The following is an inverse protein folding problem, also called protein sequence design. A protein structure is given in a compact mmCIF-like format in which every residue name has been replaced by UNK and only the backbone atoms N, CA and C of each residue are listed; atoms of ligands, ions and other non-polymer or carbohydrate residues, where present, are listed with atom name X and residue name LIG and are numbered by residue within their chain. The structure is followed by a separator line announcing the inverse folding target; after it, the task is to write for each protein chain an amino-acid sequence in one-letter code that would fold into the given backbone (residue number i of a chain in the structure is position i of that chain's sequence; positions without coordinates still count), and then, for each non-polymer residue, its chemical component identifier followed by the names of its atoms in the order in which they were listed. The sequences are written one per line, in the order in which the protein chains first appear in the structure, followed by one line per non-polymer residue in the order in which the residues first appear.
data_IF_789594507897
#
_entry.id   IF_789594507897
#
_cell.length_a   1.000
_cell.length_b   1.000
_cell.length_c   1.000
_cell.angle_alpha   90.00
_cell.angle_beta   90.00
_cell.angle_gamma   90.00
#
_symmetry.space_group_name_H-M   'P 1'
#
loop_
_entity.id
_entity.type
_entity.pdbx_description
1 polymer ?
#
# COMPACT_ATOMS: atom_id res chain seq x y z
N UNK A 1 12.40 -19.73 -15.71
CA UNK A 1 12.75 -18.84 -15.16
C UNK A 1 12.69 -18.59 -14.05
N UNK A 2 13.35 -17.80 -13.39
CA UNK A 2 14.08 -16.97 -12.11
C UNK A 2 13.05 -15.51 -12.61
N UNK A 3 12.33 -14.85 -11.50
CA UNK A 3 11.91 -13.57 -11.92
C UNK A 3 12.95 -12.75 -10.77
N UNK A 4 14.20 -12.00 -10.86
CA UNK A 4 14.71 -10.95 -10.05
C UNK A 4 13.57 -9.72 -10.00
N UNK A 5 12.85 -9.20 -10.54
CA UNK A 5 12.08 -8.91 -9.83
C UNK A 5 10.28 -8.97 -10.31
N UNK A 6 9.42 -8.25 -9.28
CA UNK A 6 8.11 -8.26 -9.57
C UNK A 6 7.76 -7.35 -10.83
N UNK A 7 6.98 -7.62 -11.59
CA UNK A 7 6.58 -6.32 -13.19
C UNK A 7 5.40 -6.29 -12.14
N UNK A 8 4.62 -4.48 -12.87
CA UNK A 8 3.71 -3.88 -12.13
C UNK A 8 2.17 -4.85 -12.87
N UNK A 9 2.47 -5.49 -13.86
CA UNK A 9 1.04 -6.70 -14.16
C UNK A 9 1.26 -7.44 -13.03
N UNK A 10 2.05 -8.55 -12.59
CA UNK A 10 2.27 -9.81 -11.94
C UNK A 10 1.94 -9.20 -10.31
N UNK A 11 2.52 -7.84 -9.55
CA UNK A 11 2.03 -7.29 -8.50
C UNK A 11 0.18 -6.98 -9.04
N UNK A 12 0.06 -7.08 -9.87
CA UNK A 12 -1.63 -6.32 -9.70
C UNK A 12 -2.31 -8.18 -9.90
N UNK A 13 -1.76 -8.90 -10.72
CA UNK A 13 -2.55 -10.78 -10.47
C UNK A 13 -2.05 -10.81 -8.86
N UNK A 14 -1.26 -10.65 -8.12
CA UNK A 14 -1.56 -11.13 -6.59
C UNK A 14 -2.46 -9.94 -5.68
N UNK A 15 -3.71 -9.48 -6.25
CA UNK A 15 -4.26 -8.33 -5.20
C UNK A 15 -5.69 -9.63 -5.66
N UNK A 16 -5.75 -9.66 -4.15
CA UNK A 16 -6.74 -10.81 -3.71
C UNK A 16 -8.01 -10.08 -3.63
N UNK A 17 -8.00 -8.43 -2.87
CA UNK A 17 -8.93 -8.08 -2.85
C UNK A 17 -8.84 -6.01 -2.51
N UNK A 18 -9.59 -5.51 -2.64
CA UNK A 18 -9.19 -3.84 -2.36
C UNK A 18 -10.57 -3.56 -1.25
N UNK A 19 -9.77 -3.00 -0.13
CA UNK A 19 -10.69 -2.66 0.80
C UNK A 19 -10.68 -1.15 0.76
N UNK A 20 -12.09 -0.58 0.52
CA UNK A 20 -12.58 0.97 0.52
C UNK A 20 -13.59 1.58 1.28
N UNK A 21 -13.07 1.61 2.45
CA UNK A 21 -13.59 2.07 3.89
C UNK A 21 -14.39 3.86 3.14
N UNK A 22 -15.03 4.29 4.11
CA UNK A 22 -15.65 5.41 4.16
C UNK A 22 -14.62 6.20 4.35
N UNK A 23 -14.83 8.04 3.32
CA UNK A 23 -14.08 8.70 4.04
C UNK A 23 -14.24 9.23 5.56
N UNK A 24 -13.08 9.57 5.97
CA UNK A 24 -13.32 10.27 7.49
C UNK A 24 -13.30 11.86 7.33
N UNK A 25 -13.41 12.22 8.21
CA UNK A 25 -13.30 13.90 7.88
C UNK A 25 -14.21 14.70 7.10
N UNK A 26 -14.20 16.10 7.16
CA UNK A 26 -15.11 17.00 7.05
C UNK A 26 -14.62 18.18 6.01
N UNK A 27 -15.23 18.63 4.94
CA UNK A 27 -14.52 19.65 4.28
C UNK A 27 -13.56 19.62 3.06
N UNK A 28 -12.41 20.19 3.91
CA UNK A 28 -10.97 20.06 2.99
C UNK A 28 -10.13 18.53 3.54
N UNK A 29 -10.27 18.77 4.87
CA UNK A 29 -9.81 17.54 5.45
C UNK A 29 -10.27 16.83 5.64
N UNK A 30 -10.10 15.51 4.63
CA UNK A 30 -10.78 14.48 4.76
C UNK A 30 -9.37 13.51 4.24
N UNK A 31 -9.12 12.27 4.57
CA UNK A 31 -8.70 10.68 4.82
C UNK A 31 -9.51 9.56 4.57
N UNK A 32 -9.27 9.07 3.34
CA UNK A 32 -9.64 8.02 2.60
C UNK A 32 -8.56 6.72 3.12
N UNK A 33 -9.07 5.53 3.77
CA UNK A 33 -7.63 4.60 3.94
C UNK A 33 -8.38 3.66 2.94
N UNK A 34 -7.28 2.65 2.17
CA UNK A 34 -7.38 1.83 0.97
C UNK A 34 -6.44 0.85 1.63
N UNK A 35 -7.08 -0.62 1.66
CA UNK A 35 -6.43 -2.00 1.88
C UNK A 35 -6.06 -2.53 0.87
N UNK A 36 -5.20 -2.89 0.25
CA UNK A 36 -4.92 -3.80 -0.50
C UNK A 36 -4.07 -5.02 -0.10
N UNK A 37 -4.95 -6.52 -0.03
CA UNK A 37 -4.78 -7.71 0.43
C UNK A 37 -4.33 -8.19 -0.57
N UNK A 38 -2.84 -8.74 -0.78
CA UNK A 38 -2.32 -9.77 -2.18
C UNK A 38 -2.56 -11.04 -0.62
N UNK A 39 -2.16 -12.29 -2.27
CA UNK A 39 -2.61 -13.49 -1.73
C UNK A 39 -1.68 -14.04 -2.95
N UNK A 40 -0.54 -14.57 -2.42
CA UNK A 40 0.39 -15.42 -3.26
C UNK A 40 0.98 -16.39 -2.49
N UNK A 41 1.64 -17.50 -3.23
CA UNK A 41 2.11 -19.24 -2.41
C UNK A 41 3.38 -18.33 -2.63
N UNK A 42 4.12 -18.84 -1.71
CA UNK A 42 5.98 -18.36 -1.78
C UNK A 42 5.98 -17.19 -0.43
N UNK A 43 7.51 -16.43 -0.34
CA UNK A 43 7.46 -15.42 0.61
C UNK A 43 7.77 -14.31 -0.29
N UNK A 44 7.41 -13.30 0.34
CA UNK A 44 8.11 -11.71 0.00
C UNK A 44 8.27 -11.20 1.20
N UNK A 45 10.30 -10.50 0.65
CA UNK A 45 11.06 -10.49 1.82
C UNK A 45 10.52 -8.61 1.18
N UNK A 46 9.83 -8.07 2.22
CA UNK A 46 10.05 -6.27 2.05
C UNK A 46 11.36 -6.11 3.11
N UNK A 47 12.50 -5.55 2.57
CA UNK A 47 13.95 -5.06 3.05
C UNK A 47 13.16 -4.33 4.60
N UNK A 48 13.73 -4.54 5.28
CA UNK A 48 13.11 -3.99 6.89
C UNK A 48 14.18 -2.53 6.61
N UNK A 49 15.73 -2.03 5.44
CA UNK A 49 15.92 -1.42 5.53
C UNK A 49 14.72 -0.36 4.61
N UNK A 50 14.30 -0.42 3.81
CA UNK A 50 12.91 0.05 3.57
C UNK A 50 11.46 0.18 4.97
N UNK A 51 11.55 0.57 5.58
CA UNK A 51 11.19 0.85 6.68
C UNK A 51 10.59 2.43 6.36
N UNK A 52 9.84 2.62 4.79
CA UNK A 52 9.10 3.30 4.96
C UNK A 52 8.20 4.16 6.05
N UNK A 53 8.88 4.33 6.97
CA UNK A 53 7.91 4.75 8.12
C UNK A 53 7.03 6.38 7.62
N UNK A 54 7.82 6.73 6.63
CA UNK A 54 5.91 7.73 6.27
C UNK A 54 6.86 8.15 4.44
N UNK A 55 6.47 7.54 3.43
CA UNK A 55 6.64 7.49 2.01
C UNK A 55 4.87 7.89 2.12
N UNK A 56 5.15 9.39 1.97
CA UNK A 56 4.11 10.73 1.06
C UNK A 56 4.93 11.10 0.08
N UNK A 57 3.39 10.75 -0.99
CA UNK A 57 3.84 11.68 -2.09
C UNK A 57 2.55 12.20 -2.39
N UNK A 58 3.14 13.44 -2.68
CA UNK A 58 2.14 14.87 -3.35
C UNK A 58 1.52 14.26 -4.74
N UNK A 59 0.19 13.74 -4.93
CA UNK A 59 -0.07 13.13 -6.31
C UNK A 59 -0.36 14.06 -7.19
N UNK A 60 -1.35 15.12 -6.14
CA UNK A 60 -1.84 16.47 -7.28
C UNK A 60 -2.01 18.00 -6.16
N UNK A 61 -2.38 19.22 -6.13
CA UNK A 61 -2.21 19.89 -5.26
C UNK A 61 -3.48 19.79 -4.27
N UNK A 62 -3.19 19.66 -2.83
CA UNK A 62 -3.99 19.38 -1.85
C UNK A 62 -4.34 17.84 -1.88
N UNK A 63 -3.36 17.14 -2.39
CA UNK A 63 -3.82 15.58 -2.32
C UNK A 63 -2.56 14.87 -2.11
N UNK A 64 -2.12 14.08 -1.03
CA UNK A 64 -1.45 13.36 -0.44
C UNK A 64 -1.85 12.02 -0.35
N UNK A 65 -0.57 10.99 -0.83
CA UNK A 65 -0.88 9.70 -0.87
C UNK A 65 0.33 9.46 0.97
N UNK A 66 -0.15 8.73 1.34
CA UNK A 66 0.75 8.15 2.36
C UNK A 66 0.89 6.87 2.63
N UNK A 67 1.67 5.79 2.46
CA UNK A 67 1.97 4.13 3.12
C UNK A 67 1.99 4.31 4.40
N UNK A 68 0.90 3.56 5.22
CA UNK A 68 0.77 2.83 6.30
C UNK A 68 1.40 1.60 6.22
N UNK A 69 2.37 1.58 7.08
CA UNK A 69 2.76 -0.20 7.24
C UNK A 69 2.07 -0.45 8.32
N UNK A 70 1.48 -2.15 7.95
CA UNK A 70 0.66 -2.37 9.06
C UNK A 70 1.36 -3.01 10.69
N UNK A 71 1.46 -1.78 11.50
CA UNK A 71 2.62 -2.67 12.54
C UNK A 71 1.46 -3.50 12.84
N UNK A 72 1.95 -4.66 12.66
CA UNK A 72 1.81 -5.96 13.51
C UNK A 72 2.68 -5.70 15.26
N UNK A 73 1.20 -5.19 15.85
CA UNK A 73 2.28 -4.94 17.61
C UNK A 73 2.94 -6.72 17.97
N UNK A 74 3.60 -6.91 18.14
CA UNK A 74 4.43 -8.27 18.92
C UNK A 74 3.24 -8.73 19.63
#
# INVERSE_FOLDING_TARGET
MEMQTLTPILLKELIEKIEVPNIEGTGKNRTQRITIHYRFIGALEIPESRHYKHLKLDTRQGVAVEYLPNTATA
#
